data_IF_188812079802
#
_entry.id   IF_188812079802
#
_cell.length_a   1.000
_cell.length_b   1.000
_cell.length_c   1.000
_cell.angle_alpha   90.00
_cell.angle_beta   90.00
_cell.angle_gamma   90.00
#
_symmetry.space_group_name_H-M   'P 1'
#
loop_
_entity.id
_entity.type
_entity.pdbx_description
1 polymer ?
2 polymer ?
3 non-polymer ?
4 non-polymer ?
5 non-polymer ?
6 water ?
#
# COMPACT_ATOMS: atom_id res chain seq x y z
N UNK A 2 -15.89 10.37 -2.32
CA UNK A 2 -15.54 11.53 -3.12
C UNK A 2 -14.53 12.38 -2.39
N UNK A 3 -13.87 13.22 -3.16
CA UNK A 3 -12.85 14.10 -2.57
C UNK A 3 -13.42 15.39 -2.00
N UNK A 4 -13.12 15.64 -0.74
CA UNK A 4 -13.52 16.89 -0.11
C UNK A 4 -12.59 18.02 -0.45
N UNK A 5 -12.98 19.26 -0.08
CA UNK A 5 -11.98 20.32 -0.26
C UNK A 5 -10.69 20.05 0.48
N UNK A 6 -10.79 19.44 1.67
CA UNK A 6 -9.58 19.11 2.43
C UNK A 6 -8.72 18.10 1.66
N UNK A 7 -9.37 17.10 1.05
CA UNK A 7 -8.58 16.13 0.28
C UNK A 7 -7.89 16.80 -0.91
N UNK A 8 -8.64 17.65 -1.63
CA UNK A 8 -8.03 18.30 -2.80
C UNK A 8 -6.85 19.17 -2.44
N UNK A 9 -7.00 19.96 -1.34
CA UNK A 9 -5.89 20.76 -0.90
C UNK A 9 -4.70 19.91 -0.50
N UNK A 10 -4.96 18.79 0.22
CA UNK A 10 -3.87 17.95 0.63
C UNK A 10 -3.13 17.34 -0.54
N UNK A 11 -3.89 16.87 -1.54
CA UNK A 11 -3.23 16.27 -2.72
C UNK A 11 -2.44 17.34 -3.48
N UNK A 12 -3.05 18.52 -3.66
CA UNK A 12 -2.29 19.56 -4.37
C UNK A 12 -1.04 19.94 -3.58
N UNK A 13 -1.10 20.01 -2.25
CA UNK A 13 0.11 20.39 -1.52
C UNK A 13 1.16 19.29 -1.59
N UNK A 14 0.73 18.01 -1.50
CA UNK A 14 1.73 16.96 -1.64
C UNK A 14 2.35 16.95 -3.03
N UNK A 15 1.49 17.11 -4.06
CA UNK A 15 2.04 17.09 -5.42
C UNK A 15 2.99 18.24 -5.68
N UNK A 16 2.65 19.39 -5.06
CA UNK A 16 3.57 20.55 -5.13
C UNK A 16 4.95 20.20 -4.63
N UNK A 17 4.96 19.38 -3.57
CA UNK A 17 6.25 18.95 -2.98
C UNK A 17 7.00 17.85 -3.75
N UNK A 18 6.29 16.87 -4.28
CA UNK A 18 6.96 15.70 -4.84
C UNK A 18 6.99 15.70 -6.37
N UNK A 19 6.25 16.59 -7.04
CA UNK A 19 6.06 16.50 -8.48
C UNK A 19 7.37 16.71 -9.25
N UNK A 20 8.34 17.39 -8.64
CA UNK A 20 9.67 17.51 -9.25
C UNK A 20 10.25 16.15 -9.60
N UNK A 21 9.88 15.10 -8.85
CA UNK A 21 10.44 13.78 -9.06
C UNK A 21 9.47 12.84 -9.75
N UNK A 22 8.46 13.35 -10.46
CA UNK A 22 7.45 12.51 -11.11
C UNK A 22 8.09 11.45 -11.99
N UNK A 23 9.12 11.83 -12.78
CA UNK A 23 9.60 10.82 -13.73
C UNK A 23 10.20 9.64 -12.98
N UNK A 24 10.97 9.92 -11.93
CA UNK A 24 11.59 8.86 -11.14
C UNK A 24 10.53 8.02 -10.42
N UNK A 25 9.52 8.69 -9.88
CA UNK A 25 8.41 7.95 -9.25
C UNK A 25 7.80 6.98 -10.26
N UNK A 26 7.58 7.46 -11.50
CA UNK A 26 6.94 6.58 -12.47
C UNK A 26 7.82 5.41 -12.88
N UNK A 27 9.10 5.67 -13.08
CA UNK A 27 9.99 4.56 -13.44
C UNK A 27 9.97 3.47 -12.37
N UNK A 28 10.09 3.92 -11.12
CA UNK A 28 10.13 2.96 -10.00
C UNK A 28 8.81 2.25 -9.81
N UNK A 29 7.69 2.98 -9.97
CA UNK A 29 6.41 2.32 -9.75
C UNK A 29 6.11 1.28 -10.84
N UNK A 30 6.36 1.56 -12.11
CA UNK A 30 6.14 0.57 -13.16
C UNK A 30 7.11 -0.60 -13.01
N UNK A 31 8.37 -0.29 -12.64
CA UNK A 31 9.37 -1.35 -12.46
C UNK A 31 8.90 -2.30 -11.38
N UNK A 32 8.41 -1.79 -10.25
CA UNK A 32 7.87 -2.64 -9.20
C UNK A 32 6.63 -3.40 -9.59
N UNK A 33 5.73 -2.74 -10.33
CA UNK A 33 4.51 -3.44 -10.68
C UNK A 33 4.83 -4.66 -11.52
N UNK A 34 5.71 -4.49 -12.50
CA UNK A 34 6.00 -5.65 -13.39
C UNK A 34 6.70 -6.77 -12.68
N UNK A 35 7.50 -6.50 -11.66
CA UNK A 35 8.19 -7.58 -10.96
C UNK A 35 7.31 -8.25 -9.91
N UNK A 36 6.60 -7.43 -9.12
CA UNK A 36 5.83 -7.96 -8.01
C UNK A 36 4.50 -8.51 -8.47
N UNK A 37 3.93 -8.00 -9.58
CA UNK A 37 2.63 -8.46 -10.07
C UNK A 37 2.84 -8.85 -11.54
N UNK A 38 3.49 -9.99 -11.72
CA UNK A 38 4.01 -10.36 -13.05
C UNK A 38 2.87 -10.54 -14.05
N UNK A 39 1.62 -10.64 -13.61
CA UNK A 39 0.50 -10.67 -14.54
C UNK A 39 0.42 -9.37 -15.35
N UNK A 40 1.08 -8.31 -14.91
CA UNK A 40 0.98 -7.03 -15.62
C UNK A 40 2.01 -6.96 -16.76
N UNK A 41 3.00 -7.86 -16.77
CA UNK A 41 4.11 -7.66 -17.72
C UNK A 41 3.62 -7.78 -19.16
N UNK A 42 2.61 -8.62 -19.35
CA UNK A 42 2.15 -8.88 -20.72
C UNK A 42 1.74 -7.60 -21.43
N UNK A 43 1.25 -6.57 -20.72
CA UNK A 43 0.80 -5.40 -21.42
C UNK A 43 1.92 -4.56 -22.00
N UNK A 44 3.16 -4.82 -21.61
CA UNK A 44 4.32 -4.03 -22.01
C UNK A 44 5.25 -4.90 -22.88
N UNK A 45 4.80 -6.12 -23.15
CA UNK A 45 5.72 -7.08 -23.75
C UNK A 45 6.07 -6.74 -25.21
N UNK A 46 5.39 -5.82 -25.85
CA UNK A 46 5.74 -5.39 -27.20
C UNK A 46 6.99 -4.53 -27.20
N UNK A 47 7.43 -4.01 -26.04
CA UNK A 47 8.64 -3.21 -25.99
C UNK A 47 9.88 -4.10 -26.13
N UNK A 48 10.93 -3.63 -26.77
CA UNK A 48 12.14 -4.47 -26.91
C UNK A 48 12.75 -4.85 -25.56
N UNK A 49 12.49 -4.11 -24.48
CA UNK A 49 13.09 -4.49 -23.20
C UNK A 49 12.11 -4.20 -22.05
N UNK A 50 11.80 -5.21 -21.29
CA UNK A 50 10.87 -5.13 -20.17
C UNK A 50 11.60 -5.65 -18.92
N UNK A 51 12.92 -5.78 -19.04
CA UNK A 51 13.73 -6.25 -17.89
C UNK A 51 14.10 -5.11 -16.95
N UNK A 52 14.46 -5.45 -15.72
CA UNK A 52 14.85 -4.41 -14.76
C UNK A 52 15.89 -3.46 -15.31
N UNK A 53 15.64 -2.16 -15.23
CA UNK A 53 16.51 -1.14 -15.75
C UNK A 53 16.15 -0.67 -17.15
N UNK A 54 15.15 -1.31 -17.76
CA UNK A 54 14.79 -0.94 -19.14
C UNK A 54 14.54 0.51 -19.44
N UNK A 55 15.06 1.06 -20.54
CA UNK A 55 14.82 2.44 -20.89
C UNK A 55 13.37 2.69 -21.34
N UNK A 56 12.68 1.66 -21.80
CA UNK A 56 11.28 1.71 -22.16
C UNK A 56 10.44 1.85 -20.88
N UNK A 57 10.78 1.11 -19.84
CA UNK A 57 10.08 1.36 -18.56
C UNK A 57 10.33 2.77 -18.09
N UNK A 58 11.55 3.28 -18.20
CA UNK A 58 11.84 4.62 -17.71
C UNK A 58 11.08 5.66 -18.48
N UNK A 59 11.07 5.50 -19.82
CA UNK A 59 10.33 6.43 -20.63
C UNK A 59 8.83 6.39 -20.31
N UNK A 60 8.32 5.17 -20.16
CA UNK A 60 6.87 5.08 -19.89
C UNK A 60 6.56 5.64 -18.50
N UNK A 61 7.50 5.51 -17.57
CA UNK A 61 7.21 6.05 -16.24
C UNK A 61 6.96 7.53 -16.28
N UNK A 62 7.61 8.29 -17.18
CA UNK A 62 7.38 9.71 -17.31
C UNK A 62 5.93 9.96 -17.71
N UNK A 63 5.46 9.14 -18.66
CA UNK A 63 4.10 9.34 -19.13
C UNK A 63 3.05 9.02 -18.06
N UNK A 64 3.25 7.90 -17.35
CA UNK A 64 2.31 7.55 -16.29
C UNK A 64 2.15 8.67 -15.25
N UNK A 65 3.30 9.16 -14.76
CA UNK A 65 3.17 10.21 -13.75
C UNK A 65 2.74 11.53 -14.36
N UNK A 66 2.94 11.73 -15.66
CA UNK A 66 2.29 12.88 -16.30
C UNK A 66 0.77 12.71 -16.30
N UNK A 67 0.29 11.48 -16.40
CA UNK A 67 -1.13 11.20 -16.26
C UNK A 67 -1.60 11.54 -14.83
N UNK A 68 -0.79 11.20 -13.83
CA UNK A 68 -1.14 11.58 -12.45
C UNK A 68 -1.13 13.10 -12.27
N UNK A 69 -0.15 13.77 -12.88
CA UNK A 69 -0.16 15.25 -12.82
C UNK A 69 -1.38 15.83 -13.48
N UNK A 70 -1.74 15.22 -14.63
CA UNK A 70 -2.99 15.65 -15.24
C UNK A 70 -4.17 15.49 -14.31
N UNK A 71 -4.24 14.32 -13.65
CA UNK A 71 -5.32 14.12 -12.70
C UNK A 71 -5.28 15.12 -11.56
N UNK A 72 -4.09 15.50 -11.07
CA UNK A 72 -4.07 16.53 -10.03
C UNK A 72 -4.70 17.81 -10.57
N UNK A 73 -4.31 18.16 -11.79
CA UNK A 73 -4.86 19.38 -12.39
C UNK A 73 -6.36 19.31 -12.60
N UNK A 74 -6.86 18.09 -12.85
CA UNK A 74 -8.27 17.84 -13.14
C UNK A 74 -9.06 17.25 -11.95
N UNK A 75 -8.47 17.46 -10.76
CA UNK A 75 -9.02 16.85 -9.55
C UNK A 75 -10.45 17.23 -9.24
N UNK A 76 -10.93 18.39 -9.74
CA UNK A 76 -12.33 18.71 -9.49
C UNK A 76 -13.31 17.96 -10.34
N UNK A 77 -12.82 17.32 -11.41
CA UNK A 77 -13.69 16.52 -12.28
C UNK A 77 -12.83 15.51 -13.04
N UNK A 78 -12.47 14.45 -12.31
CA UNK A 78 -11.60 13.41 -12.88
C UNK A 78 -12.24 12.67 -14.05
N UNK A 79 -13.56 12.47 -14.01
CA UNK A 79 -14.18 11.74 -15.14
C UNK A 79 -13.93 12.50 -16.43
N UNK A 80 -14.21 13.81 -16.43
CA UNK A 80 -13.99 14.54 -17.68
C UNK A 80 -12.50 14.64 -18.00
N UNK A 81 -11.69 14.89 -16.97
CA UNK A 81 -10.27 15.08 -17.19
C UNK A 81 -9.56 13.87 -17.73
N UNK A 82 -10.01 12.65 -17.33
CA UNK A 82 -9.24 11.46 -17.72
C UNK A 82 -9.96 10.62 -18.73
N UNK A 83 -11.01 11.20 -19.35
CA UNK A 83 -11.85 10.43 -20.26
C UNK A 83 -11.05 9.87 -21.44
N UNK A 84 -10.19 10.70 -22.01
CA UNK A 84 -9.38 10.18 -23.13
C UNK A 84 -8.44 9.05 -22.71
N UNK A 85 -7.82 9.18 -21.53
CA UNK A 85 -6.98 8.08 -21.05
C UNK A 85 -7.83 6.84 -20.75
N UNK A 86 -9.05 7.04 -20.26
CA UNK A 86 -9.92 5.87 -20.07
C UNK A 86 -10.17 5.13 -21.36
N UNK A 87 -10.56 5.91 -22.39
CA UNK A 87 -10.79 5.27 -23.67
C UNK A 87 -9.55 4.55 -24.19
N UNK A 88 -8.38 5.17 -24.01
CA UNK A 88 -7.16 4.51 -24.47
C UNK A 88 -6.95 3.19 -23.72
N UNK A 89 -7.13 3.18 -22.40
CA UNK A 89 -6.84 1.94 -21.71
C UNK A 89 -7.89 0.86 -21.98
N UNK A 90 -9.14 1.30 -22.13
CA UNK A 90 -10.21 0.32 -22.32
C UNK A 90 -10.28 -0.21 -23.76
N UNK A 91 -10.18 0.68 -24.70
CA UNK A 91 -10.42 0.28 -26.10
C UNK A 91 -9.16 0.05 -26.88
N UNK A 92 -8.19 0.95 -26.88
CA UNK A 92 -6.96 0.71 -27.65
C UNK A 92 -6.06 -0.32 -27.01
N UNK A 93 -5.85 -0.23 -25.69
CA UNK A 93 -4.89 -1.10 -25.02
C UNK A 93 -5.48 -2.33 -24.37
N UNK A 94 -6.77 -2.30 -24.10
CA UNK A 94 -7.45 -3.43 -23.44
C UNK A 94 -6.76 -3.86 -22.15
N UNK A 95 -6.39 -2.87 -21.31
CA UNK A 95 -5.81 -3.18 -20.00
C UNK A 95 -6.90 -3.61 -19.02
N UNK A 96 -6.78 -4.80 -18.41
CA UNK A 96 -7.85 -5.20 -17.46
C UNK A 96 -7.94 -4.20 -16.34
N UNK A 97 -9.12 -3.66 -16.00
CA UNK A 97 -9.22 -2.57 -15.04
C UNK A 97 -8.88 -3.02 -13.61
N UNK A 98 -8.77 -4.33 -13.36
CA UNK A 98 -8.32 -4.79 -12.02
C UNK A 98 -6.92 -4.29 -11.70
N UNK A 99 -6.16 -3.88 -12.74
CA UNK A 99 -4.78 -3.52 -12.52
C UNK A 99 -4.60 -2.08 -12.04
N UNK A 100 -5.62 -1.22 -12.17
CA UNK A 100 -5.39 0.16 -11.72
C UNK A 100 -5.06 0.23 -10.24
N UNK A 101 -5.76 -0.54 -9.41
CA UNK A 101 -5.44 -0.47 -7.98
C UNK A 101 -4.06 -1.02 -7.68
N UNK A 102 -3.52 -1.90 -8.49
CA UNK A 102 -2.16 -2.42 -8.32
C UNK A 102 -1.16 -1.31 -8.58
N UNK A 103 -1.28 -0.60 -9.70
CA UNK A 103 -0.32 0.47 -9.94
C UNK A 103 -0.46 1.56 -8.88
N UNK A 104 -1.69 1.84 -8.45
CA UNK A 104 -1.88 2.84 -7.39
C UNK A 104 -1.13 2.47 -6.11
N UNK A 105 -1.23 1.20 -5.68
CA UNK A 105 -0.44 0.79 -4.51
C UNK A 105 1.03 0.94 -4.73
N UNK A 106 1.51 0.58 -5.95
CA UNK A 106 2.95 0.72 -6.23
C UNK A 106 3.34 2.20 -6.20
N UNK A 107 2.48 3.11 -6.68
CA UNK A 107 2.81 4.52 -6.57
C UNK A 107 2.90 4.92 -5.09
N UNK A 108 1.97 4.47 -4.26
CA UNK A 108 2.09 4.80 -2.83
C UNK A 108 3.39 4.27 -2.23
N UNK A 109 3.77 3.04 -2.57
CA UNK A 109 5.02 2.49 -2.02
C UNK A 109 6.20 3.34 -2.47
N UNK A 110 6.22 3.73 -3.77
CA UNK A 110 7.37 4.52 -4.21
C UNK A 110 7.40 5.89 -3.55
N UNK A 111 6.26 6.56 -3.44
CA UNK A 111 6.31 7.86 -2.79
C UNK A 111 6.78 7.68 -1.36
N UNK A 112 6.36 6.61 -0.69
CA UNK A 112 6.86 6.39 0.70
C UNK A 112 8.37 6.18 0.71
N UNK A 113 8.92 5.44 -0.25
CA UNK A 113 10.38 5.27 -0.24
C UNK A 113 11.10 6.59 -0.50
N UNK A 114 10.51 7.46 -1.31
CA UNK A 114 11.26 8.63 -1.77
C UNK A 114 11.00 9.90 -0.94
N UNK A 115 9.82 9.97 -0.31
CA UNK A 115 9.42 11.16 0.46
C UNK A 115 8.81 10.77 1.78
N UNK A 116 9.57 10.07 2.60
CA UNK A 116 9.02 9.59 3.87
C UNK A 116 8.55 10.74 4.74
N UNK A 117 9.17 11.93 4.69
CA UNK A 117 8.75 13.01 5.57
C UNK A 117 7.42 13.60 5.19
N UNK A 118 7.28 13.79 3.88
CA UNK A 118 6.08 14.41 3.34
C UNK A 118 4.91 13.44 3.31
N UNK A 119 5.21 12.14 3.17
CA UNK A 119 4.11 11.18 2.99
C UNK A 119 3.60 10.67 4.34
N UNK A 120 3.02 11.63 5.07
CA UNK A 120 2.43 11.35 6.39
C UNK A 120 1.15 10.54 6.28
N UNK A 121 0.62 9.99 7.35
CA UNK A 121 -0.70 9.39 7.29
C UNK A 121 -1.77 10.31 6.75
N UNK A 122 -1.80 11.58 7.11
CA UNK A 122 -2.84 12.45 6.55
C UNK A 122 -2.63 12.71 5.07
N UNK A 123 -1.36 12.78 4.61
CA UNK A 123 -1.17 12.90 3.16
C UNK A 123 -1.65 11.64 2.46
N UNK A 124 -1.40 10.50 3.09
CA UNK A 124 -1.72 9.18 2.50
C UNK A 124 -3.22 9.02 2.42
N UNK A 125 -4.03 9.38 3.43
CA UNK A 125 -5.46 9.12 3.28
C UNK A 125 -6.02 9.88 2.08
N UNK A 126 -5.63 11.16 1.93
CA UNK A 126 -6.20 11.91 0.81
C UNK A 126 -5.64 11.42 -0.51
N UNK A 127 -4.35 11.04 -0.54
CA UNK A 127 -3.81 10.58 -1.83
C UNK A 127 -4.46 9.25 -2.17
N UNK A 128 -4.74 8.38 -1.16
CA UNK A 128 -5.40 7.13 -1.52
C UNK A 128 -6.81 7.33 -2.02
N UNK A 129 -7.55 8.26 -1.39
CA UNK A 129 -8.88 8.61 -1.92
C UNK A 129 -8.78 9.10 -3.35
N UNK A 130 -7.75 9.93 -3.59
CA UNK A 130 -7.57 10.49 -4.93
C UNK A 130 -7.25 9.40 -5.95
N UNK A 131 -6.33 8.50 -5.60
CA UNK A 131 -6.00 7.43 -6.56
C UNK A 131 -7.19 6.51 -6.78
N UNK A 132 -8.04 6.27 -5.74
CA UNK A 132 -9.28 5.56 -5.97
C UNK A 132 -10.13 6.30 -7.00
N UNK A 133 -10.22 7.61 -6.88
CA UNK A 133 -10.98 8.39 -7.88
C UNK A 133 -10.36 8.31 -9.26
N UNK A 134 -9.04 8.30 -9.31
CA UNK A 134 -8.37 8.16 -10.63
C UNK A 134 -8.72 6.82 -11.24
N UNK A 135 -8.67 5.74 -10.44
CA UNK A 135 -9.03 4.42 -10.96
C UNK A 135 -10.47 4.41 -11.43
N UNK A 136 -11.35 5.05 -10.67
CA UNK A 136 -12.77 5.03 -11.11
C UNK A 136 -12.94 5.79 -12.42
N UNK A 137 -12.22 6.91 -12.55
CA UNK A 137 -12.29 7.67 -13.79
C UNK A 137 -11.68 6.90 -14.94
N UNK A 138 -10.54 6.21 -14.69
CA UNK A 138 -9.98 5.37 -15.76
C UNK A 138 -10.92 4.22 -16.10
N UNK A 139 -11.76 3.83 -15.18
CA UNK A 139 -12.72 2.76 -15.48
C UNK A 139 -13.92 3.24 -16.28
N UNK A 140 -14.06 4.53 -16.56
CA UNK A 140 -15.28 5.09 -17.14
C UNK A 140 -15.68 4.44 -18.47
N UNK A 141 -14.74 4.17 -19.34
CA UNK A 141 -15.12 3.64 -20.66
C UNK A 141 -15.21 2.13 -20.72
N UNK A 142 -15.07 1.43 -19.59
CA UNK A 142 -14.96 -0.03 -19.67
C UNK A 142 -16.31 -0.73 -19.82
N UNK A 143 -17.40 -0.23 -19.26
CA UNK A 143 -18.68 -0.97 -19.36
C UNK A 143 -19.89 -0.06 -19.13
N UNK B 1 2.37 -21.58 -0.96
CA UNK B 1 3.61 -21.02 -1.48
C UNK B 1 4.74 -22.00 -1.17
N UNK B 2 5.52 -22.23 -2.18
CA UNK B 2 6.79 -22.93 -2.09
C UNK B 2 7.84 -21.85 -2.10
N UNK B 3 8.33 -21.55 -0.90
CA UNK B 3 9.32 -20.47 -0.79
C UNK B 3 10.64 -20.79 -1.43
N UNK B 4 11.21 -19.83 -2.13
CA UNK B 4 12.58 -19.98 -2.62
C UNK B 4 13.54 -19.65 -1.46
N UNK B 5 14.78 -20.17 -1.55
CA UNK B 5 15.76 -19.83 -0.53
C UNK B 5 15.97 -18.32 -0.46
N UNK B 6 15.94 -17.64 -1.60
CA UNK B 6 16.07 -16.19 -1.64
C UNK B 6 14.95 -15.47 -0.91
N UNK B 7 13.73 -15.98 -1.09
CA UNK B 7 12.64 -15.39 -0.34
C UNK B 7 12.83 -15.56 1.15
N UNK B 8 13.25 -16.76 1.55
CA UNK B 8 13.49 -16.98 2.97
C UNK B 8 14.58 -16.04 3.48
N UNK B 9 15.64 -15.86 2.71
CA UNK B 9 16.73 -14.96 3.13
C UNK B 9 16.24 -13.54 3.22
N UNK B 10 15.44 -13.10 2.23
CA UNK B 10 14.97 -11.70 2.28
C UNK B 10 14.08 -11.47 3.48
N UNK B 11 13.14 -12.38 3.76
CA UNK B 11 12.25 -12.22 4.91
C UNK B 11 13.08 -12.24 6.20
N UNK B 12 14.04 -13.15 6.30
CA UNK B 12 14.85 -13.18 7.53
C UNK B 12 15.63 -11.90 7.72
N UNK B 13 16.24 -11.39 6.64
CA UNK B 13 16.99 -10.13 6.68
C UNK B 13 16.08 -8.98 7.12
N UNK B 14 14.89 -8.85 6.49
CA UNK B 14 14.01 -7.75 6.87
C UNK B 14 13.67 -7.79 8.33
N UNK B 15 13.22 -8.95 8.84
CA UNK B 15 12.77 -8.98 10.21
C UNK B 15 13.95 -8.85 11.17
N UNK B 16 15.16 -9.21 10.76
CA UNK B 16 16.30 -9.08 11.66
C UNK B 16 16.68 -7.60 11.84
N UNK B 17 16.38 -6.80 10.83
CA UNK B 17 16.83 -5.41 10.89
C UNK B 17 15.70 -4.48 11.33
N UNK B 18 14.52 -5.03 11.49
CA UNK B 18 13.34 -4.18 11.79
C UNK B 18 13.32 -3.73 13.22
N UNK B 19 13.10 -2.43 13.41
CA UNK B 19 12.89 -1.94 14.79
C UNK B 19 11.38 -1.99 15.09
N UNK B 20 10.94 -3.02 15.79
CA UNK B 20 9.52 -3.21 15.98
C UNK B 20 8.90 -2.05 16.74
N UNK B 21 9.67 -1.47 17.64
CA UNK B 21 9.12 -0.36 18.44
C UNK B 21 8.93 0.90 17.63
N UNK B 22 9.55 1.01 16.47
CA UNK B 22 9.33 2.14 15.58
C UNK B 22 8.27 1.80 14.54
N UNK B 23 8.49 0.64 13.88
CA UNK B 23 7.60 0.30 12.75
C UNK B 23 6.19 -0.07 13.20
N UNK B 24 6.05 -0.78 14.31
CA UNK B 24 4.77 -1.27 14.77
C UNK B 24 3.81 -0.11 15.04
N UNK B 25 4.17 0.85 15.87
CA UNK B 25 3.24 1.96 16.14
C UNK B 25 2.93 2.72 14.86
N UNK B 26 3.90 2.95 14.00
CA UNK B 26 3.62 3.71 12.78
C UNK B 26 2.67 2.96 11.85
N UNK B 27 2.87 1.65 11.73
CA UNK B 27 1.93 0.92 10.86
C UNK B 27 0.50 0.98 11.37
N UNK B 28 0.28 0.74 12.66
CA UNK B 28 -1.10 0.72 13.14
C UNK B 28 -1.64 2.15 13.14
N UNK B 29 -0.88 3.16 13.58
CA UNK B 29 -1.51 4.49 13.54
C UNK B 29 -1.83 4.88 12.10
N UNK B 30 -0.95 4.54 11.16
CA UNK B 30 -1.25 4.85 9.75
C UNK B 30 -2.54 4.16 9.32
N UNK B 31 -2.73 2.87 9.69
CA UNK B 31 -3.97 2.21 9.35
C UNK B 31 -5.19 2.91 9.97
N UNK B 32 -5.06 3.35 11.24
CA UNK B 32 -6.21 3.99 11.87
C UNK B 32 -6.53 5.34 11.23
N UNK B 33 -5.58 5.96 10.53
CA UNK B 33 -5.84 7.24 9.89
C UNK B 33 -6.31 7.05 8.47
N UNK B 34 -5.67 6.14 7.73
CA UNK B 34 -6.03 5.95 6.32
C UNK B 34 -7.32 5.17 6.17
N UNK B 35 -7.60 4.27 7.14
CA UNK B 35 -8.78 3.44 7.06
C UNK B 35 -9.48 3.55 8.42
N UNK B 36 -10.02 4.73 8.69
CA UNK B 36 -10.35 5.08 10.06
C UNK B 36 -11.50 4.29 10.64
N UNK B 37 -12.25 3.55 9.84
CA UNK B 37 -13.27 2.67 10.44
C UNK B 37 -12.62 1.61 11.34
N UNK B 38 -11.32 1.35 11.14
CA UNK B 38 -10.63 0.35 11.98
C UNK B 38 -10.47 0.92 13.38
N UNK B 39 -10.70 2.23 13.59
CA UNK B 39 -10.61 2.76 14.97
C UNK B 39 -11.64 2.07 15.85
N UNK B 40 -12.69 1.49 15.29
CA UNK B 40 -13.79 0.96 16.13
C UNK B 40 -13.31 -0.11 17.09
N UNK B 41 -12.19 -0.74 16.79
CA UNK B 41 -11.75 -1.90 17.58
C UNK B 41 -10.91 -1.45 18.76
N UNK B 42 -10.61 -0.16 18.81
CA UNK B 42 -9.66 0.41 19.77
C UNK B 42 -10.30 1.57 20.53
N UNK B 43 -11.62 1.57 20.66
CA UNK B 43 -12.27 2.62 21.43
C UNK B 43 -11.79 2.76 22.86
N UNK B 44 -11.09 1.77 23.41
CA UNK B 44 -10.75 1.83 24.83
C UNK B 44 -9.31 2.26 25.06
N UNK B 45 -8.63 2.64 23.97
CA UNK B 45 -7.22 3.00 23.98
C UNK B 45 -6.98 4.45 24.34
N UNK B 46 -8.03 5.22 24.68
CA UNK B 46 -7.79 6.65 24.95
C UNK B 46 -7.85 7.47 23.67
N UNK B 47 -7.20 8.63 23.62
CA UNK B 47 -7.29 9.63 22.58
C UNK B 47 -7.14 9.15 21.14
N UNK B 48 -8.23 9.11 20.37
CA UNK B 48 -8.12 8.84 18.94
C UNK B 48 -8.81 9.95 18.14
N UNK B 49 -8.89 11.13 18.74
CA UNK B 49 -9.65 12.24 18.18
C UNK B 49 -9.15 12.79 16.85
N UNK B 50 -7.84 12.85 16.65
CA UNK B 50 -7.28 13.34 15.39
C UNK B 50 -5.99 12.60 15.10
N UNK B 51 -5.38 12.90 13.95
CA UNK B 51 -4.19 12.15 13.58
C UNK B 51 -3.07 12.29 14.61
N UNK B 52 -2.86 13.50 15.13
CA UNK B 52 -1.84 13.76 16.12
C UNK B 52 -2.05 12.87 17.36
N UNK B 53 -3.30 12.78 17.81
CA UNK B 53 -3.57 11.98 18.99
C UNK B 53 -3.32 10.51 18.71
N UNK B 54 -3.74 10.04 17.52
CA UNK B 54 -3.57 8.61 17.25
C UNK B 54 -2.10 8.26 17.15
N UNK B 55 -1.35 9.10 16.45
CA UNK B 55 0.09 8.79 16.32
C UNK B 55 0.81 8.80 17.66
N UNK B 56 0.40 9.71 18.52
CA UNK B 56 1.02 9.74 19.85
C UNK B 56 0.46 8.75 20.84
N UNK B 57 -0.58 8.01 20.54
CA UNK B 57 -1.25 7.18 21.55
C UNK B 57 -0.44 5.95 21.90
N UNK B 58 -0.09 5.82 23.19
CA UNK B 58 0.76 4.71 23.61
C UNK B 58 0.07 3.37 23.59
N UNK B 59 -1.26 3.32 23.67
CA UNK B 59 -1.99 2.07 23.59
C UNK B 59 -1.98 1.58 22.12
N UNK B 60 -2.13 2.54 21.21
CA UNK B 60 -1.99 2.17 19.79
C UNK B 60 -0.58 1.67 19.54
N UNK B 61 0.42 2.34 20.09
CA UNK B 61 1.80 1.91 19.89
C UNK B 61 2.00 0.50 20.41
N UNK B 62 1.54 0.22 21.63
CA UNK B 62 1.75 -1.14 22.17
C UNK B 62 1.11 -2.19 21.30
N UNK B 63 -0.05 -1.86 20.71
CA UNK B 63 -0.75 -2.82 19.91
C UNK B 63 -0.07 -3.05 18.56
N UNK B 64 0.41 -1.93 18.01
CA UNK B 64 1.17 -2.14 16.75
C UNK B 64 2.42 -2.97 16.98
N UNK B 65 3.05 -2.84 18.15
CA UNK B 65 4.25 -3.67 18.42
C UNK B 65 3.85 -5.12 18.55
N UNK B 66 2.73 -5.39 19.20
CA UNK B 66 2.13 -6.72 19.29
C UNK B 66 1.92 -7.33 17.92
N UNK B 67 1.39 -6.52 16.99
CA UNK B 67 1.16 -7.05 15.65
C UNK B 67 2.45 -7.51 15.05
N UNK B 68 3.50 -6.68 15.13
CA UNK B 68 4.73 -7.10 14.49
C UNK B 68 5.31 -8.33 15.14
N UNK B 69 5.35 -8.39 16.47
CA UNK B 69 5.82 -9.60 17.11
C UNK B 69 4.94 -10.77 16.70
N UNK B 70 3.68 -10.52 16.40
CA UNK B 70 2.75 -11.56 15.96
C UNK B 70 3.17 -12.17 14.63
N UNK B 71 3.94 -11.42 13.85
CA UNK B 71 4.50 -11.94 12.60
C UNK B 71 5.69 -12.87 12.82
N UNK B 72 6.38 -12.77 13.95
CA UNK B 72 7.51 -13.63 14.25
C UNK B 72 7.21 -15.10 14.14
N UNK B 73 6.03 -15.55 14.59
CA UNK B 73 5.76 -16.98 14.56
C UNK B 73 5.69 -17.45 13.12
N UNK B 74 5.25 -16.53 12.23
CA UNK B 74 5.23 -16.92 10.81
C UNK B 74 6.63 -17.00 10.22
N UNK B 75 7.48 -16.03 10.54
CA UNK B 75 8.86 -15.98 10.06
C UNK B 75 9.62 -17.25 10.51
N UNK B 76 9.33 -17.70 11.71
CA UNK B 76 10.12 -18.83 12.26
C UNK B 76 9.71 -20.11 11.56
N UNK B 77 8.47 -20.23 11.06
CA UNK B 77 8.18 -21.43 10.26
C UNK B 77 7.25 -21.10 9.10
N UNK B 78 7.94 -20.65 8.08
CA UNK B 78 7.27 -20.17 6.86
C UNK B 78 6.52 -21.27 6.14
N UNK B 79 6.70 -22.56 6.45
CA UNK B 79 5.92 -23.59 5.78
C UNK B 79 4.70 -24.06 6.56
N UNK B 80 4.41 -23.42 7.69
CA UNK B 80 3.27 -23.83 8.49
C UNK B 80 2.43 -22.62 8.90
N UNK B 81 2.35 -21.61 8.02
CA UNK B 81 1.72 -20.37 8.46
C UNK B 81 0.23 -20.50 8.71
N UNK B 82 -0.54 -21.13 7.82
CA UNK B 82 -1.99 -21.20 8.05
C UNK B 82 -2.31 -21.86 9.39
N UNK B 83 -1.64 -22.96 9.70
CA UNK B 83 -1.90 -23.60 11.00
C UNK B 83 -1.42 -22.75 12.16
N UNK B 84 -0.27 -22.10 12.02
CA UNK B 84 0.25 -21.31 13.12
C UNK B 84 -0.67 -20.18 13.57
N UNK B 85 -1.45 -19.62 12.62
CA UNK B 85 -2.28 -18.48 12.97
C UNK B 85 -3.72 -18.87 13.18
N UNK B 86 -4.03 -20.17 13.27
CA UNK B 86 -5.44 -20.57 13.39
C UNK B 86 -6.04 -19.99 14.67
N UNK B 87 -5.35 -20.07 15.79
CA UNK B 87 -5.91 -19.52 17.03
C UNK B 87 -6.03 -18.00 17.00
N UNK B 88 -5.08 -17.26 16.42
CA UNK B 88 -5.21 -15.82 16.32
C UNK B 88 -6.36 -15.45 15.41
N UNK B 89 -6.59 -16.27 14.39
CA UNK B 89 -7.68 -16.00 13.47
C UNK B 89 -9.01 -16.12 14.23
N UNK B 90 -9.14 -17.20 15.00
CA UNK B 90 -10.35 -17.37 15.84
C UNK B 90 -10.51 -16.24 16.81
N UNK B 91 -9.45 -15.77 17.47
CA UNK B 91 -9.60 -14.62 18.37
C UNK B 91 -10.11 -13.36 17.69
N UNK B 92 -9.48 -12.98 16.56
CA UNK B 92 -9.91 -11.76 15.89
C UNK B 92 -11.33 -11.85 15.32
N UNK B 93 -11.80 -13.03 14.97
CA UNK B 93 -13.11 -13.20 14.35
C UNK B 93 -14.17 -13.45 15.42
N UNK B 94 -14.00 -14.54 16.20
CA UNK B 94 -15.10 -14.83 17.14
C UNK B 94 -15.12 -13.91 18.33
N UNK B 95 -13.99 -13.45 18.85
CA UNK B 95 -14.11 -12.53 19.99
C UNK B 95 -14.14 -11.07 19.60
N UNK B 96 -13.28 -10.69 18.65
CA UNK B 96 -13.09 -9.27 18.37
C UNK B 96 -13.96 -8.79 17.22
N UNK B 97 -14.50 -9.71 16.42
CA UNK B 97 -15.33 -9.27 15.29
C UNK B 97 -14.59 -8.32 14.35
N UNK B 98 -13.34 -8.65 14.06
CA UNK B 98 -12.59 -7.84 13.09
C UNK B 98 -13.01 -8.27 11.70
N UNK B 99 -13.35 -7.30 10.83
CA UNK B 99 -13.68 -7.73 9.48
C UNK B 99 -12.46 -8.34 8.80
N UNK B 100 -12.60 -9.47 8.12
CA UNK B 100 -11.45 -10.05 7.42
C UNK B 100 -10.79 -9.10 6.44
N UNK B 101 -11.51 -8.15 5.83
CA UNK B 101 -10.84 -7.18 4.95
C UNK B 101 -9.79 -6.35 5.66
N UNK B 102 -9.93 -6.16 7.00
CA UNK B 102 -9.09 -5.22 7.71
C UNK B 102 -7.64 -5.70 7.77
N UNK B 103 -7.44 -7.04 7.72
CA UNK B 103 -6.06 -7.57 7.75
C UNK B 103 -5.25 -7.11 6.55
N UNK B 104 -5.88 -7.12 5.36
CA UNK B 104 -5.19 -6.63 4.17
C UNK B 104 -4.89 -5.14 4.26
N UNK B 105 -5.83 -4.35 4.75
CA UNK B 105 -5.55 -2.91 4.91
C UNK B 105 -4.37 -2.68 5.84
N UNK B 106 -4.29 -3.33 7.01
CA UNK B 106 -3.14 -3.12 7.90
C UNK B 106 -1.86 -3.62 7.24
N UNK B 107 -1.94 -4.76 6.51
CA UNK B 107 -0.69 -5.24 5.88
C UNK B 107 -0.17 -4.24 4.89
N UNK B 108 -1.04 -3.58 4.12
CA UNK B 108 -0.53 -2.56 3.20
C UNK B 108 0.08 -1.39 3.96
N UNK B 109 -0.49 -1.07 5.12
CA UNK B 109 0.15 -0.01 5.92
C UNK B 109 1.50 -0.44 6.48
N UNK B 110 1.65 -1.72 6.89
CA UNK B 110 2.98 -2.18 7.28
C UNK B 110 3.96 -2.08 6.13
N UNK B 111 3.57 -2.53 4.93
CA UNK B 111 4.45 -2.41 3.78
C UNK B 111 4.86 -0.96 3.49
N UNK B 112 3.90 -0.03 3.58
CA UNK B 112 4.22 1.37 3.29
C UNK B 112 5.13 1.99 4.34
N UNK B 113 4.96 1.57 5.60
CA UNK B 113 5.82 2.10 6.67
C UNK B 113 7.20 1.48 6.54
N UNK B 114 7.29 0.20 6.26
CA UNK B 114 8.62 -0.39 6.02
C UNK B 114 9.29 0.22 4.81
N UNK B 115 8.56 0.53 3.73
CA UNK B 115 9.14 1.16 2.56
C UNK B 115 9.72 2.55 2.92
N UNK B 116 9.02 3.28 3.78
CA UNK B 116 9.56 4.59 4.19
C UNK B 116 10.85 4.44 4.98
N UNK B 117 10.92 3.41 5.82
CA UNK B 117 12.15 3.24 6.64
C UNK B 117 13.29 2.74 5.80
N UNK B 118 13.04 1.76 4.90
CA UNK B 118 14.11 1.18 4.14
C UNK B 118 14.52 2.00 2.93
N UNK B 119 13.64 2.86 2.41
CA UNK B 119 14.01 3.72 1.29
C UNK B 119 14.39 2.90 0.09
N UNK B 120 15.50 3.29 -0.56
CA UNK B 120 15.78 2.55 -1.80
C UNK B 120 16.21 1.11 -1.57
N UNK B 121 16.53 0.68 -0.35
CA UNK B 121 16.77 -0.72 -0.06
C UNK B 121 15.48 -1.55 -0.12
N UNK B 122 14.33 -0.85 -0.21
CA UNK B 122 13.06 -1.60 -0.34
C UNK B 122 12.84 -1.88 -1.83
N UNK B 123 13.69 -2.78 -2.35
CA UNK B 123 13.69 -3.05 -3.80
C UNK B 123 12.43 -3.79 -4.20
N UNK B 124 12.17 -3.87 -5.51
CA UNK B 124 11.00 -4.62 -5.98
C UNK B 124 11.04 -6.05 -5.49
N UNK B 125 12.20 -6.71 -5.53
CA UNK B 125 12.28 -8.09 -5.06
C UNK B 125 12.05 -8.17 -3.56
N UNK B 126 12.50 -7.16 -2.79
CA UNK B 126 12.20 -7.12 -1.35
C UNK B 126 10.72 -6.96 -1.07
N UNK B 127 10.10 -6.00 -1.77
CA UNK B 127 8.65 -5.84 -1.70
C UNK B 127 7.88 -7.09 -2.06
N UNK B 128 8.29 -7.80 -3.13
CA UNK B 128 7.60 -9.00 -3.54
C UNK B 128 7.61 -10.07 -2.45
N UNK B 129 8.79 -10.27 -1.86
CA UNK B 129 8.88 -11.31 -0.84
C UNK B 129 8.10 -10.90 0.40
N UNK B 130 8.23 -9.64 0.81
CA UNK B 130 7.56 -9.19 2.03
C UNK B 130 6.06 -9.21 1.88
N UNK B 131 5.58 -8.69 0.71
CA UNK B 131 4.13 -8.78 0.49
C UNK B 131 3.61 -10.20 0.35
N UNK B 132 4.40 -11.10 -0.22
CA UNK B 132 3.93 -12.50 -0.35
C UNK B 132 3.75 -13.11 1.06
N UNK B 133 4.77 -12.86 1.89
CA UNK B 133 4.71 -13.34 3.29
C UNK B 133 3.48 -12.76 3.96
N UNK B 134 3.27 -11.44 3.88
CA UNK B 134 2.08 -10.89 4.55
C UNK B 134 0.77 -11.43 3.97
N UNK B 135 0.76 -11.66 2.68
CA UNK B 135 -0.46 -12.20 2.05
C UNK B 135 -0.81 -13.57 2.62
N UNK B 136 0.21 -14.40 2.84
CA UNK B 136 -0.04 -15.71 3.44
C UNK B 136 -0.54 -15.56 4.87
N UNK B 137 0.04 -14.66 5.67
CA UNK B 137 -0.50 -14.44 7.02
C UNK B 137 -1.91 -13.89 7.00
N UNK B 138 -2.17 -12.93 6.12
CA UNK B 138 -3.49 -12.32 5.99
C UNK B 138 -4.53 -13.35 5.61
N UNK B 139 -4.16 -14.25 4.71
CA UNK B 139 -5.13 -15.29 4.35
C UNK B 139 -5.46 -16.20 5.52
N UNK B 140 -4.49 -16.57 6.33
CA UNK B 140 -4.69 -17.39 7.53
C UNK B 140 -5.55 -16.62 8.50
N UNK B 141 -5.28 -15.33 8.72
CA UNK B 141 -6.07 -14.60 9.71
C UNK B 141 -7.51 -14.40 9.29
N UNK B 142 -7.73 -14.11 8.02
CA UNK B 142 -9.05 -13.83 7.44
C UNK B 142 -9.77 -15.11 7.12
N UNK B 143 -9.18 -16.28 7.32
CA UNK B 143 -9.83 -17.57 7.10
C UNK B 143 -10.31 -17.66 5.65
N UNK B 144 -9.41 -17.30 4.73
CA UNK B 144 -9.83 -17.34 3.32
C UNK B 144 -9.96 -18.79 2.85
N UNK B 145 -10.93 -18.99 1.95
CA UNK B 145 -11.13 -20.32 1.40
C UNK B 145 -10.10 -20.67 0.32
N UNK B 146 -9.40 -21.80 0.50
CA UNK B 146 -8.46 -22.30 -0.48
C UNK B 146 -8.32 -23.81 -0.44
#
# INVERSE_FOLDING_TARGET
XSLSDKDKAAVRALWSKIGKSADAIGNDALSRMIVVYPQTKTYFSHWPDVTPGSPHIKAHGKKVMGGIALAVSKIDDLKTGLMELSEQHAYKLRVDPANFKILNHCILVVISTMFPKEFTPEAHVSLDKFLSGVALALAERYR
VEWTDKERSIISDIFSHMDYDDIGPKALSRCLIVYPWTQRHFSGFGNLYNAEAIIGNANVAAHGIKVLHGLDRGVKNMDNIAATYADLSTLHSEKLHVDPDNFKLLSDCITIVLAAKMGHAFTAETQGAFQKFLAVVVSALGKQYH
#
